data_IF_003002185357
#
_entry.id   IF_003002185357
#
_cell.length_a   1.000
_cell.length_b   1.000
_cell.length_c   1.000
_cell.angle_alpha   90.00
_cell.angle_beta   90.00
_cell.angle_gamma   90.00
#
_symmetry.space_group_name_H-M   'P 1'
#
loop_
_entity.id
_entity.type
_entity.pdbx_description
1 polymer ?
#
# COMPACT_ATOMS: atom_id res chain seq x y z
N UNK A 1 5.80 -1.44 -16.35
CA UNK A 1 7.15 -0.50 -16.40
C UNK A 1 7.80 -1.04 -15.47
N UNK A 2 9.33 -0.76 -16.18
CA UNK A 2 10.61 -1.07 -15.87
C UNK A 2 10.97 0.34 -15.25
N UNK A 3 11.92 -0.16 -13.72
CA UNK A 3 12.25 0.81 -13.10
C UNK A 3 13.53 1.62 -14.00
N UNK A 4 13.64 2.67 -13.99
CA UNK A 4 15.38 2.98 -14.50
C UNK A 4 16.18 2.82 -13.33
N UNK A 5 16.33 2.83 -12.49
CA UNK A 5 17.24 2.37 -10.90
C UNK A 5 16.97 1.66 -9.68
N UNK A 6 17.21 0.87 -9.34
CA UNK A 6 16.72 0.32 -7.89
C UNK A 6 18.36 0.32 -6.96
N UNK A 7 18.46 0.72 -6.10
CA UNK A 7 19.73 1.13 -5.13
C UNK A 7 19.19 1.18 -3.73
N UNK A 8 20.18 1.12 -2.78
CA UNK A 8 20.25 0.83 -1.64
C UNK A 8 20.36 2.23 -0.72
N UNK A 9 19.82 2.78 0.56
CA UNK A 9 19.91 3.85 1.00
C UNK A 9 19.91 4.12 2.60
N UNK A 10 21.06 4.52 3.53
CA UNK A 10 21.59 4.49 4.61
C UNK A 10 20.42 5.48 5.51
N UNK A 11 19.31 6.37 5.05
CA UNK A 11 18.96 7.49 5.31
C UNK A 11 16.93 7.16 4.95
N UNK A 12 16.52 6.22 5.05
CA UNK A 12 15.21 5.87 5.43
C UNK A 12 15.16 4.92 6.76
N UNK A 13 14.79 5.64 7.87
CA UNK A 13 14.09 5.43 9.15
C UNK A 13 13.04 5.00 9.19
N UNK A 14 11.61 5.26 8.24
CA UNK A 14 10.80 4.64 9.05
C UNK A 14 10.21 4.24 7.39
N UNK A 15 10.64 4.02 6.68
CA UNK A 15 10.12 3.59 5.53
C UNK A 15 10.99 2.14 4.79
N UNK A 16 10.85 1.35 4.73
CA UNK A 16 11.09 -0.31 3.70
C UNK A 16 11.81 0.04 2.56
N UNK A 17 10.90 1.29 1.69
CA UNK A 17 11.27 1.83 0.42
C UNK A 17 10.67 2.61 0.16
N UNK A 18 11.18 2.99 -0.78
CA UNK A 18 10.65 4.37 -1.79
C UNK A 18 10.45 4.32 -2.98
N UNK A 19 9.62 4.79 -3.57
CA UNK A 19 9.50 5.06 -5.08
C UNK A 19 9.34 6.80 -5.97
N UNK A 20 9.88 7.04 -6.64
CA UNK A 20 9.63 8.06 -7.31
C UNK A 20 9.36 8.21 -8.68
N UNK A 21 7.95 7.90 -8.71
CA UNK A 21 7.12 7.42 -10.63
C UNK A 21 7.97 8.17 -11.50
N UNK A 22 7.87 9.35 -11.69
CA UNK A 22 8.07 10.54 -12.27
C UNK A 22 9.93 10.45 -12.75
N UNK A 23 10.62 9.78 -11.91
CA UNK A 23 11.43 9.39 -12.20
C UNK A 23 12.26 7.86 -12.84
N UNK A 24 11.54 6.66 -12.32
CA UNK A 24 11.25 5.26 -12.54
C UNK A 24 12.28 5.18 -11.18
N UNK A 25 12.76 5.75 -10.24
CA UNK A 25 13.60 5.27 -9.17
C UNK A 25 13.08 4.76 -7.89
N UNK A 26 13.79 3.59 -7.89
CA UNK A 26 13.55 2.73 -6.49
C UNK A 26 14.65 2.91 -5.21
N UNK A 27 14.24 2.97 -4.29
CA UNK A 27 15.10 3.41 -3.07
C UNK A 27 14.52 2.51 -2.16
N UNK A 28 15.69 0.85 -1.47
CA UNK A 28 15.33 0.18 -0.78
C UNK A 28 15.99 0.63 0.86
N UNK A 29 15.83 0.34 1.90
CA UNK A 29 16.56 0.87 3.46
C UNK A 29 17.64 -0.42 2.74
N UNK A 30 18.81 -0.12 3.90
CA UNK A 30 19.43 -0.94 4.37
C UNK A 30 19.34 -1.49 5.41
N UNK A 31 18.42 -1.13 6.03
CA UNK A 31 17.34 -2.09 7.04
C UNK A 31 17.35 -3.78 6.63
N UNK A 32 17.31 -3.52 5.27
CA UNK A 32 16.61 -5.30 5.05
C UNK A 32 17.62 -5.98 4.78
N UNK A 33 18.74 -5.98 4.87
CA UNK A 33 20.36 -6.23 4.44
C UNK A 33 20.34 -8.00 5.23
N UNK A 34 19.75 -8.25 6.16
CA UNK A 34 19.53 -9.28 6.85
C UNK A 34 18.32 -10.03 6.61
N UNK A 35 16.86 -9.15 6.35
CA UNK A 35 16.01 -9.90 6.15
C UNK A 35 15.81 -11.23 4.99
N UNK A 36 14.96 -12.14 4.91
CA UNK A 36 15.04 -12.96 4.26
C UNK A 36 14.73 -12.53 2.86
N UNK A 37 15.12 -13.18 1.86
CA UNK A 37 15.10 -12.85 0.24
C UNK A 37 13.39 -12.79 -0.06
N UNK A 38 12.83 -12.97 0.34
CA UNK A 38 11.11 -13.68 0.04
C UNK A 38 10.54 -11.59 0.61
N UNK A 39 10.92 -11.68 1.68
CA UNK A 39 10.79 -10.59 2.42
C UNK A 39 11.17 -9.21 1.41
N UNK A 40 12.72 -9.42 0.88
CA UNK A 40 13.18 -8.24 0.20
C UNK A 40 12.66 -8.01 -1.16
N UNK A 41 12.08 -9.38 -1.60
CA UNK A 41 11.47 -9.16 -2.82
C UNK A 41 10.52 -8.59 -3.30
N UNK A 42 9.32 -8.87 -2.03
CA UNK A 42 8.29 -8.24 -1.89
C UNK A 42 8.13 -6.72 -1.23
N UNK A 43 9.41 -6.27 -0.89
CA UNK A 43 9.67 -4.92 -0.96
C UNK A 43 9.72 -4.51 -2.07
N UNK A 44 10.85 -4.56 -2.90
CA UNK A 44 10.97 -4.28 -4.08
C UNK A 44 9.75 -4.19 -4.85
N UNK A 45 9.26 -6.00 -5.03
CA UNK A 45 7.39 -5.55 -5.67
C UNK A 45 6.49 -4.72 -5.38
N UNK A 46 6.65 -4.20 -4.37
CA UNK A 46 6.11 -3.19 -3.64
C UNK A 46 5.86 -1.66 -4.54
N UNK A 47 7.27 -1.72 -3.72
CA UNK A 47 7.61 -0.30 -4.81
C UNK A 47 7.85 -0.24 -6.18
N UNK A 48 7.95 -1.70 -7.36
CA UNK A 48 7.50 -1.24 -8.14
C UNK A 48 6.11 -1.60 -8.97
N UNK A 49 5.33 -1.66 -8.00
CA UNK A 49 3.75 -1.54 -8.04
C UNK A 49 3.26 -0.02 -8.06
N UNK A 50 4.14 0.97 -6.88
CA UNK A 50 3.67 2.19 -6.82
C UNK A 50 4.15 2.80 -8.52
N UNK A 51 5.05 2.68 -9.31
CA UNK A 51 5.37 2.91 -10.62
C UNK A 51 4.07 2.83 -11.67
N UNK A 52 3.37 1.87 -11.32
CA UNK A 52 1.70 1.88 -12.26
C UNK A 52 0.54 2.25 -10.92
N UNK A 53 0.66 2.31 -9.97
CA UNK A 53 -0.16 2.65 -9.21
C UNK A 53 0.05 3.18 -7.38
N UNK A 54 -0.22 4.75 -7.55
CA UNK A 54 0.15 5.65 -6.52
C UNK A 54 -0.38 5.26 -5.72
N UNK A 55 -1.54 4.98 -4.98
CA UNK A 55 -2.63 4.60 -3.97
C UNK A 55 -2.57 3.17 -3.94
N UNK A 56 -2.67 2.70 -2.79
CA UNK A 56 -3.18 0.76 -1.98
C UNK A 56 -4.20 0.61 -2.55
N UNK A 57 -5.11 1.17 -3.30
CA UNK A 57 -6.56 0.51 -3.95
C UNK A 57 -6.42 -0.52 -4.68
N UNK A 58 -7.24 -0.99 -5.11
CA UNK A 58 -8.34 -1.90 -5.42
C UNK A 58 -7.29 -2.49 -6.75
N UNK A 59 -6.82 -1.53 -7.49
CA UNK A 59 -5.76 -1.52 -8.88
C UNK A 59 -4.20 -2.01 -7.95
N UNK A 60 -3.61 -1.77 -7.31
CA UNK A 60 -2.68 -1.83 -6.30
C UNK A 60 -2.26 -3.40 -5.54
N UNK A 61 -4.01 -3.65 -4.96
CA UNK A 61 -3.92 -5.23 -4.55
C UNK A 61 -3.62 -5.96 -5.77
N UNK A 62 -4.33 -5.71 -6.31
CA UNK A 62 -4.33 -6.82 -7.69
C UNK A 62 -3.19 -6.47 -8.19
N UNK A 63 -1.85 -5.87 -8.36
CA UNK A 63 -0.57 -5.92 -8.57
C UNK A 63 0.37 -6.33 -7.63
N UNK A 64 0.35 -6.20 -6.65
CA UNK A 64 0.91 -6.71 -4.99
C UNK A 64 0.85 -7.98 -4.91
N UNK A 65 -0.45 -8.92 -5.26
CA UNK A 65 -1.31 -9.93 -4.90
C UNK A 65 -0.01 -11.29 -6.08
N UNK A 66 0.39 -10.78 -7.06
CA UNK A 66 0.92 -11.16 -7.83
C UNK A 66 2.16 -11.32 -7.22
N UNK A 67 3.23 -11.15 -6.28
CA UNK A 67 4.02 -11.80 -5.53
C UNK A 67 3.43 -12.74 -4.46
N UNK A 68 3.63 -14.04 -4.91
CA UNK A 68 3.32 -15.39 -3.97
C UNK A 68 3.54 -15.26 -2.63
N UNK A 69 4.20 -14.72 -2.03
CA UNK A 69 4.65 -14.41 -0.90
C UNK A 69 4.57 -13.27 0.21
N UNK A 70 3.14 -12.39 -0.26
CA UNK A 70 2.79 -10.89 -0.27
C UNK A 70 2.44 -10.95 1.33
N UNK A 71 1.66 -11.93 1.66
CA UNK A 71 1.07 -12.25 2.58
C UNK A 71 2.08 -12.46 4.03
N UNK A 72 2.90 -13.51 3.84
CA UNK A 72 3.70 -14.11 4.35
C UNK A 72 4.71 -12.52 4.90
N UNK A 73 5.29 -12.07 3.68
CA UNK A 73 6.55 -10.87 3.90
C UNK A 73 5.92 -9.44 4.92
N UNK A 74 4.19 -9.38 4.49
CA UNK A 74 3.78 -8.66 5.54
C UNK A 74 3.50 -8.69 6.94
N UNK A 75 3.55 -9.90 6.97
CA UNK A 75 3.73 -10.10 8.45
C UNK A 75 4.88 -10.53 9.08
N UNK A 76 5.76 -10.48 8.54
CA UNK A 76 7.44 -10.56 8.73
C UNK A 76 7.54 -8.91 9.07
N UNK A 77 7.32 -8.53 8.09
CA UNK A 77 7.65 -6.98 8.12
C UNK A 77 7.00 -5.92 9.42
N UNK A 78 5.65 -6.67 9.53
CA UNK A 78 5.14 -6.16 11.03
C UNK A 78 5.65 -6.43 12.21
N UNK A 79 6.09 -7.60 12.47
CA UNK A 79 6.77 -8.20 13.35
C UNK A 79 8.41 -7.46 13.74
N UNK A 80 9.34 -7.58 11.79
CA UNK A 80 10.04 -6.86 11.95
C UNK A 80 10.05 -5.64 13.07
N UNK A 81 9.23 -4.77 12.84
CA UNK A 81 9.13 -3.47 12.68
C UNK A 81 9.13 -3.18 14.44
N UNK A 82 7.95 -3.89 15.03
CA UNK A 82 7.88 -4.13 16.29
C UNK A 82 8.79 -4.42 17.28
N UNK A 83 9.52 -5.62 16.60
CA UNK A 83 10.90 -5.88 17.43
C UNK A 83 12.08 -4.96 17.39
N UNK A 84 11.54 -4.07 16.80
CA UNK A 84 13.10 -2.69 16.46
C UNK A 84 12.01 -1.77 17.00
N UNK A 85 11.19 -1.33 17.62
CA UNK A 85 10.35 -0.14 18.35
C UNK A 85 10.44 0.91 17.35
N UNK A 86 10.02 0.15 15.78
CA UNK A 86 10.00 1.10 15.11
C UNK A 86 8.65 1.02 14.53
N UNK A 87 7.46 1.85 15.22
CA UNK A 87 6.17 1.50 14.53
C UNK A 87 5.88 2.50 13.25
N UNK A 88 5.52 1.46 12.23
CA UNK A 88 6.00 2.10 10.44
C UNK A 88 4.63 2.89 10.82
N UNK A 89 4.64 3.95 10.25
CA UNK A 89 4.23 4.95 10.32
C UNK A 89 2.73 4.82 9.01
N UNK A 90 2.72 3.77 8.55
CA UNK A 90 1.95 3.17 7.86
C UNK A 90 1.27 1.49 7.88
N UNK A 91 0.74 1.53 8.97
CA UNK A 91 -0.27 -0.03 9.18
C UNK A 91 -1.29 -0.21 8.08
N UNK A 92 -0.76 -0.75 6.59
CA UNK A 92 -1.57 -0.84 5.42
C UNK A 92 -3.10 -0.53 5.87
N UNK A 93 -3.86 0.66 5.18
CA UNK A 93 -4.42 1.16 5.74
C UNK A 93 -6.01 -0.09 5.03
N UNK A 94 -6.26 -1.09 5.68
CA UNK A 94 -7.43 -2.01 5.80
C UNK A 94 -8.85 -1.14 5.84
N UNK A 95 -9.52 -0.46 5.20
CA UNK A 95 -10.18 0.26 4.59
C UNK A 95 -11.11 -0.76 3.53
N UNK A 96 -11.80 -2.12 4.11
CA UNK A 96 -13.28 -2.79 3.19
C UNK A 96 -13.66 -1.15 2.86
N UNK A 97 -13.42 -1.02 1.48
CA UNK A 97 -14.97 0.38 1.53
C UNK A 97 -16.85 -0.81 1.42
N UNK A 98 -17.02 -0.91 2.73
CA UNK A 98 -18.50 -1.65 2.45
C UNK A 98 -19.09 -0.78 1.67
N UNK A 99 -19.78 -1.55 0.81
CA UNK A 99 -20.85 -0.97 -0.03
C UNK A 99 -21.52 -1.01 0.25
N UNK A 100 -22.28 0.47 1.25
CA UNK A 100 -23.58 0.51 1.61
C UNK A 100 -24.99 0.72 0.68
N UNK A 101 -25.49 -0.36 0.74
CA UNK A 101 -26.93 -0.45 -0.70
C UNK A 101 -27.36 1.03 -0.02
N UNK A 102 -27.58 1.94 -1.38
CA UNK A 102 -28.29 3.14 -1.35
C UNK A 102 -29.48 3.02 -1.03
N UNK A 103 -30.19 3.22 -0.04
CA UNK A 103 -31.87 3.37 -0.13
C UNK A 103 -31.81 4.51 -1.53
N UNK A 104 -33.36 3.85 -1.72
CA UNK A 104 -34.27 4.95 -2.72
C UNK A 104 -34.90 6.03 -1.80
N UNK A 105 -34.82 7.37 -1.86
CA UNK A 105 -35.17 8.41 -2.07
C UNK A 105 -36.80 8.28 -2.64
N UNK A 106 -38.21 8.56 -2.67
CA UNK A 106 -38.96 9.21 -3.15
C UNK A 106 -39.89 9.70 -1.99
N UNK A 107 -39.61 11.36 -2.62
CA UNK A 107 -40.60 12.21 -1.80
C UNK A 107 -41.73 12.28 -2.61
N UNK A 108 -42.73 12.32 -2.30
CA UNK A 108 -43.92 12.88 -2.93
C UNK A 108 -44.67 14.12 -2.11
N UNK A 109 -44.52 15.99 -2.43
CA UNK A 109 -45.00 16.91 -2.01
C UNK A 109 -46.18 17.02 -2.66
N UNK A 110 -47.27 17.36 -2.10
CA UNK A 110 -48.94 17.85 -2.59
C UNK A 110 -49.11 18.51 -1.77
N UNK A 111 -49.28 19.92 -2.25
CA UNK A 111 -50.24 20.89 -1.47
C UNK A 111 -51.82 21.05 -1.23
N UNK A 112 -51.76 22.09 -0.28
CA UNK A 112 -53.33 22.99 -0.65
C UNK A 112 -55.14 21.46 -0.71
N UNK A 113 -56.19 22.34 -0.16
CA UNK A 113 -56.00 23.66 0.39
C UNK A 113 -56.88 24.02 1.47
N UNK A 114 -56.88 25.86 1.57
CA UNK A 114 -57.32 26.56 2.92
C UNK A 114 -59.03 25.88 2.68
N UNK A 115 -59.24 26.46 4.77
CA UNK A 115 -61.00 27.15 4.73
C UNK A 115 -60.56 28.09 5.77
#
# INVERSE_FOLDING_TARGET
MRPVSIRWVTNQRTRWGSTTPARGSVRISHQLWEVPDYVLDYVIHHELCHLIEASHGPRFRRLEARYPHAETARAYLAGYAHGRGQDPEEPFEDSPEESSPSSPEDGSSESAPSS
#
